data_IF_129969350828
#
_entry.id   IF_129969350828
#
_cell.length_a   1.000
_cell.length_b   1.000
_cell.length_c   1.000
_cell.angle_alpha   90.00
_cell.angle_beta   90.00
_cell.angle_gamma   90.00
#
_symmetry.space_group_name_H-M   'P 1'
#
loop_
_entity.id
_entity.type
_entity.pdbx_description
1 polymer ?
#
# COMPACT_ATOMS: atom_id res chain seq x y z
N UNK A 1 -10.26 -8.37 1.64
CA UNK A 1 -9.31 -7.63 2.09
C UNK A 1 -9.64 -5.90 1.46
N UNK A 2 -9.63 -4.87 2.41
CA UNK A 2 -10.43 -3.94 1.79
C UNK A 2 -9.83 -2.71 2.00
N UNK A 3 -9.01 -1.91 1.00
CA UNK A 3 -8.38 -0.70 1.04
C UNK A 3 -8.87 0.42 1.85
N UNK A 4 -10.49 0.41 1.44
CA UNK A 4 -11.03 1.27 1.28
C UNK A 4 -10.86 2.72 0.39
N UNK A 5 -11.70 3.90 0.74
CA UNK A 5 -11.05 4.99 -0.07
C UNK A 5 -10.68 5.63 0.53
N UNK A 6 -9.47 6.10 -0.22
CA UNK A 6 -8.37 7.37 0.64
C UNK A 6 -9.21 8.91 0.44
N UNK A 7 -9.47 9.31 1.45
CA UNK A 7 -9.65 10.80 1.36
C UNK A 7 -8.87 12.14 2.39
N UNK A 8 -7.81 11.31 2.66
CA UNK A 8 -6.61 12.21 2.96
C UNK A 8 -5.41 11.42 3.41
N UNK A 9 -4.25 11.56 2.64
CA UNK A 9 -3.26 10.94 2.84
C UNK A 9 -1.65 12.44 2.91
N UNK A 10 -1.25 12.16 4.22
CA UNK A 10 -0.11 12.92 4.58
C UNK A 10 1.26 12.03 5.46
N UNK A 11 1.79 11.80 4.14
CA UNK A 11 2.80 10.27 4.64
C UNK A 11 4.05 11.67 5.35
N UNK A 12 3.76 12.37 5.64
CA UNK A 12 5.12 13.24 6.50
C UNK A 12 4.79 14.04 6.55
N UNK A 13 5.45 14.92 8.18
CA UNK A 13 5.27 16.04 8.78
C UNK A 13 5.00 16.77 8.01
N UNK A 14 4.65 18.17 7.77
CA UNK A 14 4.95 19.37 7.24
C UNK A 14 4.37 20.62 8.03
N UNK A 15 5.22 21.12 8.51
CA UNK A 15 5.34 22.29 9.52
C UNK A 15 4.17 21.78 10.92
N UNK A 16 2.97 21.95 11.21
CA UNK A 16 2.60 21.79 12.11
C UNK A 16 1.67 20.94 11.83
N UNK A 17 1.52 20.02 10.73
CA UNK A 17 0.65 19.25 10.09
C UNK A 17 1.03 17.49 10.40
N UNK A 18 0.21 16.64 11.42
CA UNK A 18 1.69 15.65 11.60
C UNK A 18 0.98 14.35 10.69
N UNK A 19 1.93 13.41 10.41
CA UNK A 19 1.59 12.19 9.40
C UNK A 19 1.09 11.43 9.96
N UNK A 20 -0.33 11.49 8.43
CA UNK A 20 -1.52 10.29 8.71
C UNK A 20 -1.97 10.35 7.75
N UNK A 21 -3.37 9.30 7.51
CA UNK A 21 -4.05 8.96 6.52
C UNK A 21 -5.31 8.36 6.67
N UNK A 22 -6.27 8.71 6.17
CA UNK A 22 -8.09 8.37 6.32
C UNK A 22 -8.57 7.80 5.02
N UNK A 23 -8.80 6.40 5.09
CA UNK A 23 -9.63 5.75 4.24
C UNK A 23 -10.84 5.54 4.99
N UNK A 24 -12.02 5.56 4.00
CA UNK A 24 -13.25 5.32 4.14
C UNK A 24 -13.96 4.29 3.72
N UNK A 25 -14.86 3.08 3.97
CA UNK A 25 -15.60 2.43 3.85
C UNK A 25 -15.50 1.12 4.89
N UNK A 26 -16.72 1.21 5.69
CA UNK A 26 -16.81 0.51 7.36
C UNK A 26 -16.29 -1.07 6.94
N UNK A 27 -15.48 -1.54 7.45
CA UNK A 27 -15.47 -3.03 7.32
C UNK A 27 -16.10 -3.91 8.00
N UNK A 28 -16.90 -3.26 9.03
CA UNK A 28 -18.10 -4.19 9.52
C UNK A 28 -19.24 -3.76 8.63
N UNK A 29 -19.59 -2.88 7.90
CA UNK A 29 -20.56 -3.33 6.93
C UNK A 29 -20.03 -3.97 5.94
N UNK A 30 -18.98 -3.94 5.70
CA UNK A 30 -18.34 -5.18 4.60
C UNK A 30 -18.42 -6.59 5.25
N UNK A 31 -18.05 -6.65 5.94
CA UNK A 31 -18.14 -7.68 6.94
C UNK A 31 -19.64 -8.49 7.01
N UNK A 32 -20.51 -7.98 7.41
CA UNK A 32 -21.87 -8.17 7.55
C UNK A 32 -22.33 -8.65 6.30
N UNK A 33 -22.30 -7.34 5.21
CA UNK A 33 -23.31 -7.99 3.82
C UNK A 33 -22.75 -9.22 3.19
N UNK A 34 -21.40 -9.32 3.50
CA UNK A 34 -20.80 -10.21 2.55
C UNK A 34 -20.19 -11.79 3.50
N UNK A 35 -20.97 -11.61 4.68
CA UNK A 35 -20.56 -12.67 5.81
C UNK A 35 -18.89 -13.60 5.84
N UNK A 36 -17.84 -12.66 5.29
CA UNK A 36 -17.02 -12.62 5.43
C UNK A 36 -16.08 -11.95 6.28
N UNK A 37 -14.77 -12.54 7.18
CA UNK A 37 -13.65 -11.93 7.69
C UNK A 37 -13.21 -10.77 7.01
N UNK A 38 -13.51 -9.40 7.38
CA UNK A 38 -12.60 -8.49 6.73
C UNK A 38 -11.28 -7.79 7.34
N UNK A 39 -10.24 -7.93 6.40
CA UNK A 39 -9.01 -7.09 7.14
C UNK A 39 -8.83 -5.47 6.44
N UNK A 40 -8.92 -4.74 6.89
CA UNK A 40 -8.79 -3.47 6.81
C UNK A 40 -7.38 -2.73 7.15
N UNK A 41 -7.69 -1.41 7.20
CA UNK A 41 -7.02 -0.25 7.97
C UNK A 41 -5.46 -0.45 7.32
N UNK A 42 -5.18 -1.17 6.26
CA UNK A 42 -3.62 -1.22 6.08
C UNK A 42 -2.54 -0.14 5.97
N UNK A 43 -2.87 1.01 5.79
CA UNK A 43 -1.84 1.98 5.66
C UNK A 43 -1.70 2.73 6.94
N UNK A 44 -2.55 2.65 7.74
CA UNK A 44 -2.32 3.43 9.40
C UNK A 44 -1.32 2.23 10.07
N UNK A 45 -1.23 1.24 10.28
CA UNK A 45 -0.01 0.01 10.77
C UNK A 45 1.11 0.58 10.05
N UNK A 46 1.09 1.01 8.81
CA UNK A 46 2.85 0.99 8.30
C UNK A 46 2.92 2.81 8.69
N UNK A 47 2.34 3.43 8.61
CA UNK A 47 2.50 4.82 9.27
C UNK A 47 2.88 4.97 10.85
N UNK A 48 1.78 4.34 11.55
CA UNK A 48 2.57 3.79 12.81
C UNK A 48 3.71 3.68 13.05
N UNK A 49 4.12 2.42 12.58
CA UNK A 49 5.34 2.05 12.57
C UNK A 49 6.59 2.33 11.87
N UNK A 50 6.01 3.93 11.92
CA UNK A 50 7.50 4.63 10.84
C UNK A 50 7.60 4.93 9.64
N UNK A 51 6.35 4.17 8.81
CA UNK A 51 6.13 3.91 7.36
C UNK A 51 5.36 5.23 6.57
N UNK A 52 5.58 5.36 5.40
CA UNK A 52 4.73 6.58 4.60
C UNK A 52 3.48 5.98 4.10
N UNK A 53 2.70 4.61 4.96
CA UNK A 53 1.03 4.48 4.14
C UNK A 53 1.60 3.93 2.83
N UNK A 54 2.26 3.94 2.02
CA UNK A 54 2.30 4.10 0.63
C UNK A 54 3.69 3.94 0.01
N UNK A 55 3.62 3.28 -1.02
CA UNK A 55 3.09 2.25 -1.60
C UNK A 55 3.68 0.97 -0.80
N UNK A 56 2.36 0.16 -0.36
CA UNK A 56 2.34 -1.11 0.39
C UNK A 56 2.75 -2.58 -0.67
N UNK A 57 2.16 -2.46 -1.67
CA UNK A 57 2.43 -3.13 -3.04
C UNK A 57 3.51 -3.45 -3.15
N UNK A 58 5.10 -2.93 -3.22
CA UNK A 58 6.16 -3.84 -3.63
C UNK A 58 6.69 -5.11 -3.00
N UNK A 59 6.10 -5.54 -1.89
CA UNK A 59 6.24 -6.62 -1.28
C UNK A 59 5.41 -7.60 -2.35
N UNK A 60 4.34 -7.58 -2.39
CA UNK A 60 3.67 -8.60 -3.30
C UNK A 60 4.22 -8.83 -4.65
N UNK A 61 4.93 -7.71 -5.57
CA UNK A 61 5.59 -7.23 -6.38
C UNK A 61 6.73 -8.41 -6.44
N UNK A 62 7.78 -7.97 -5.29
CA UNK A 62 9.01 -8.91 -5.63
C UNK A 62 8.69 -10.02 -5.11
N UNK A 63 7.31 -10.71 -4.49
CA UNK A 63 7.04 -12.10 -4.25
C UNK A 63 6.53 -12.46 -5.81
N UNK A 64 5.74 -11.88 -6.65
CA UNK A 64 5.16 -12.37 -7.96
C UNK A 64 6.14 -12.52 -8.49
N UNK A 65 6.74 -11.39 -8.82
CA UNK A 65 7.67 -10.79 -10.84
C UNK A 65 8.91 -10.47 -9.65
N UNK A 66 9.63 -11.34 -9.42
CA UNK A 66 11.14 -11.10 -9.28
C UNK A 66 12.01 -12.17 -9.90
N UNK A 67 12.42 -12.03 -10.59
CA UNK A 67 13.00 -12.96 -11.72
C UNK A 67 14.28 -13.38 -11.23
N UNK A 68 15.20 -14.42 -12.26
CA UNK A 68 16.53 -14.97 -11.80
C UNK A 68 17.67 -13.74 -12.60
N UNK A 69 17.20 -13.76 -13.71
CA UNK A 69 18.45 -12.76 -14.42
C UNK A 69 17.93 -11.15 -14.70
N UNK A 70 16.59 -10.93 -14.53
CA UNK A 70 16.00 -9.82 -14.96
C UNK A 70 15.59 -8.85 -14.51
N UNK A 71 15.95 -7.65 -14.36
CA UNK A 71 15.66 -6.53 -13.76
C UNK A 71 14.13 -6.33 -14.08
N UNK A 72 12.99 -5.90 -13.40
CA UNK A 72 12.08 -5.53 -13.50
C UNK A 72 11.13 -4.12 -12.96
N UNK A 73 10.75 -3.75 -14.10
CA UNK A 73 9.97 -2.19 -13.13
C UNK A 73 8.59 -2.92 -13.33
N UNK A 74 7.75 -2.52 -12.36
CA UNK A 74 5.96 -2.70 -12.48
C UNK A 74 5.55 -0.57 -12.55
N UNK A 75 5.40 -0.58 -13.38
CA UNK A 75 4.35 -0.06 -13.35
C UNK A 75 3.18 0.52 -13.28
N UNK A 76 2.98 1.25 -12.07
CA UNK A 76 1.44 1.54 -12.10
C UNK A 76 0.61 2.96 -12.09
N UNK A 77 -0.37 2.59 -13.22
CA UNK A 77 -0.38 4.06 -13.80
C UNK A 77 -1.90 3.88 -13.06
N UNK A 78 -1.87 5.11 -12.11
CA UNK A 78 -3.29 5.51 -11.61
C UNK A 78 -3.56 7.09 -11.50
N UNK A 79 -4.33 7.52 -10.44
CA UNK A 79 -4.54 8.85 -9.93
C UNK A 79 -2.82 9.29 -9.75
N UNK A 80 -2.29 8.72 -8.95
CA UNK A 80 -0.91 8.98 -8.67
C UNK A 80 0.02 7.53 -9.55
N UNK A 81 0.72 7.89 -9.82
CA UNK A 81 1.30 6.99 -11.11
C UNK A 81 2.54 6.86 -9.54
N UNK A 82 3.06 5.38 -9.57
CA UNK A 82 4.19 4.61 -8.72
C UNK A 82 4.87 3.69 -9.44
N UNK A 83 5.92 3.57 -9.45
CA UNK A 83 6.85 2.12 -9.82
C UNK A 83 7.52 1.63 -8.64
N UNK A 84 7.75 0.40 -8.89
CA UNK A 84 8.10 -0.70 -7.97
C UNK A 84 9.66 -1.02 -8.81
N UNK A 85 10.70 -1.04 -8.45
CA UNK A 85 11.71 -1.66 -9.11
C UNK A 85 12.30 -3.05 -8.31
N UNK A 86 11.87 -4.05 -9.38
CA UNK A 86 12.26 -5.18 -8.21
C UNK A 86 13.47 -5.74 -9.31
N UNK A 87 14.59 -5.94 -8.44
CA UNK A 87 15.89 -6.57 -8.89
C UNK A 87 15.95 -7.99 -9.23
N UNK A 88 16.86 -8.25 -10.45
CA UNK A 88 17.10 -9.82 -9.73
C UNK A 88 17.76 -10.57 -8.74
N UNK A 89 17.38 -11.91 -8.77
CA UNK A 89 17.98 -12.44 -8.18
C UNK A 89 19.49 -12.68 -7.50
N UNK A 90 20.41 -11.97 -9.27
CA UNK A 90 21.15 -12.30 -9.61
C UNK A 90 22.09 -10.78 -9.23
N UNK A 91 21.30 -9.88 -8.97
CA UNK A 91 21.97 -8.21 -8.85
C UNK A 91 22.15 -8.57 -7.87
N UNK A 92 22.89 -8.16 -6.82
CA UNK A 92 23.73 -8.01 -5.86
C UNK A 92 23.15 -6.05 -5.44
#
# INVERSE_FOLDING_TARGET
GSHGQTIYHQPKQEGNIISSTLQIGEPAVIAYETNTTVISNFRTMDMAAGGRGAPLVPYSEIILYRHQTKNRLLQNIGGIGNVTVVPSKRSK
#
